data_IF_460935747273
#
_entry.id   IF_460935747273
#
_cell.length_a   1.000
_cell.length_b   1.000
_cell.length_c   1.000
_cell.angle_alpha   90.00
_cell.angle_beta   90.00
_cell.angle_gamma   90.00
#
_symmetry.space_group_name_H-M   'P 1'
#
loop_
_entity.id
_entity.type
_entity.pdbx_description
1 polymer ?
#
# COMPACT_ATOMS: atom_id res chain seq x y z
N UNK A 1 -38.04 17.04 -55.76
CA UNK A 1 -37.67 17.82 -54.89
C UNK A 1 -36.08 16.62 -53.97
N UNK A 2 -35.31 17.20 -55.06
CA UNK A 2 -33.88 16.44 -54.81
C UNK A 2 -33.26 17.23 -53.34
N UNK A 3 -32.64 16.39 -52.15
CA UNK A 3 -32.04 17.18 -51.16
C UNK A 3 -30.33 16.50 -51.92
N UNK A 4 -29.67 17.76 -51.28
CA UNK A 4 -27.99 17.32 -51.60
C UNK A 4 -27.44 16.77 -50.22
N UNK A 5 -26.57 15.84 -50.49
CA UNK A 5 -25.71 15.55 -49.70
C UNK A 5 -24.83 16.57 -48.62
N UNK A 6 -24.46 15.91 -47.41
CA UNK A 6 -24.39 17.32 -46.67
C UNK A 6 -22.66 16.44 -46.52
N UNK A 7 -21.57 17.57 -46.57
CA UNK A 7 -19.93 17.11 -46.51
C UNK A 7 -19.54 16.75 -45.42
N UNK A 8 -18.79 15.86 -45.06
CA UNK A 8 -17.98 15.23 -43.74
C UNK A 8 -17.14 16.19 -43.41
N UNK A 9 -17.01 16.36 -42.17
CA UNK A 9 -15.95 17.37 -41.58
C UNK A 9 -14.48 16.48 -41.64
N UNK A 10 -13.26 17.40 -41.78
CA UNK A 10 -12.24 17.03 -42.28
C UNK A 10 -11.46 17.28 -40.85
N UNK A 11 -10.67 15.79 -41.08
CA UNK A 11 -9.74 15.64 -39.75
C UNK A 11 -8.81 16.93 -39.90
N UNK A 12 -8.56 16.91 -38.38
CA UNK A 12 -7.71 18.31 -37.85
C UNK A 12 -6.62 17.24 -37.05
N UNK A 13 -5.41 16.83 -37.85
CA UNK A 13 -4.14 16.21 -37.04
C UNK A 13 -4.06 16.99 -35.80
N UNK A 14 -4.10 16.16 -34.55
CA UNK A 14 -3.92 16.14 -33.62
C UNK A 14 -2.16 16.30 -33.05
N UNK A 15 -1.32 17.00 -33.03
CA UNK A 15 0.36 16.51 -32.44
C UNK A 15 0.23 16.02 -30.99
N UNK A 16 0.54 14.77 -30.86
CA UNK A 16 0.71 14.41 -29.56
C UNK A 16 2.27 14.99 -29.17
N UNK A 17 1.84 16.03 -28.11
CA UNK A 17 2.61 17.03 -26.71
C UNK A 17 3.31 15.74 -26.28
N UNK A 18 4.36 15.25 -26.31
CA UNK A 18 4.97 14.30 -25.05
C UNK A 18 4.95 15.46 -23.59
N UNK A 19 4.14 15.13 -22.62
CA UNK A 19 4.23 15.86 -21.37
C UNK A 19 5.42 15.15 -20.61
N UNK A 20 6.42 15.68 -21.14
CA UNK A 20 7.55 15.39 -20.75
C UNK A 20 8.01 16.05 -19.11
N UNK A 21 7.72 15.34 -17.79
CA UNK A 21 8.25 15.64 -16.31
C UNK A 21 9.01 16.71 -16.40
N UNK A 22 8.94 17.60 -16.24
CA UNK A 22 10.29 18.44 -16.27
C UNK A 22 11.00 18.53 -14.88
N UNK A 23 11.87 17.56 -14.47
CA UNK A 23 12.34 17.62 -13.36
C UNK A 23 13.48 19.13 -13.52
N UNK A 24 13.60 19.64 -12.53
CA UNK A 24 14.64 21.02 -12.80
C UNK A 24 16.06 20.29 -12.10
N UNK A 25 16.48 19.90 -13.21
CA UNK A 25 18.00 20.04 -13.17
C UNK A 25 18.91 20.95 -12.22
N UNK A 26 18.95 21.52 -10.85
CA UNK A 26 19.51 22.50 -10.52
C UNK A 26 20.92 22.74 -10.80
N UNK A 27 20.83 24.13 -11.03
CA UNK A 27 22.20 24.87 -11.54
C UNK A 27 23.14 24.39 -10.52
N UNK A 28 24.33 24.28 -10.92
CA UNK A 28 26.04 24.08 -9.78
C UNK A 28 26.14 25.55 -9.20
N UNK A 29 25.97 26.19 -7.96
CA UNK A 29 26.62 27.09 -7.29
C UNK A 29 27.37 26.61 -6.10
N UNK A 30 27.88 27.45 -5.11
CA UNK A 30 29.23 26.76 -5.19
C UNK A 30 29.71 26.03 -3.87
N UNK A 31 30.25 25.26 -3.44
CA UNK A 31 30.97 25.00 -2.26
C UNK A 31 31.65 25.46 -1.41
N UNK A 32 31.03 25.90 0.27
CA UNK A 32 31.78 26.13 1.23
C UNK A 32 32.52 25.40 1.73
N UNK A 33 34.01 25.19 1.49
CA UNK A 33 35.07 24.38 2.13
C UNK A 33 34.58 24.75 3.91
N UNK A 34 34.70 23.75 4.56
CA UNK A 34 35.08 23.25 5.93
C UNK A 34 35.70 24.16 7.01
N UNK A 35 34.95 23.99 8.32
CA UNK A 35 35.61 24.44 9.25
C UNK A 35 36.36 22.84 9.96
N UNK A 36 37.35 22.52 10.00
CA UNK A 36 37.25 20.81 11.13
C UNK A 36 37.48 21.49 12.61
N UNK A 37 36.65 20.42 13.11
CA UNK A 37 36.76 19.86 14.19
C UNK A 37 36.72 18.02 14.57
N UNK A 38 38.37 18.48 15.11
CA UNK A 38 38.62 17.18 15.33
C UNK A 38 37.70 16.95 16.67
N UNK A 39 37.61 15.75 16.56
CA UNK A 39 36.36 15.19 17.71
C UNK A 39 37.26 13.34 17.62
N UNK A 40 38.01 13.04 18.85
CA UNK A 40 38.41 11.54 18.46
C UNK A 40 37.20 10.64 18.85
N UNK A 41 36.92 9.84 18.01
CA UNK A 41 36.16 8.44 18.34
C UNK A 41 36.33 7.33 18.89
N UNK A 42 35.74 6.56 20.26
CA UNK A 42 36.41 6.09 21.06
C UNK A 42 36.07 4.89 19.65
N UNK A 43 36.78 3.49 19.82
CA UNK A 43 36.66 2.49 19.21
C UNK A 43 35.77 1.93 20.51
N UNK A 44 34.94 0.96 19.30
CA UNK A 44 33.82 -0.36 19.56
C UNK A 44 34.50 -1.29 19.00
N UNK A 45 34.93 -2.24 19.87
CA UNK A 45 35.35 -3.51 20.19
C UNK A 45 34.00 -4.23 19.98
N UNK A 46 34.07 -5.18 18.93
CA UNK A 46 33.31 -6.14 18.61
C UNK A 46 33.05 -7.46 19.73
N UNK A 47 32.51 -7.51 20.53
CA UNK A 47 32.16 -8.62 21.32
C UNK A 47 30.78 -9.08 21.29
N UNK A 48 30.60 -10.21 20.29
CA UNK A 48 29.02 -11.26 20.66
C UNK A 48 29.29 -11.73 21.44
N UNK A 49 28.26 -12.12 22.11
CA UNK A 49 27.97 -13.06 23.17
C UNK A 49 27.30 -14.23 22.06
N UNK A 50 27.05 -15.60 21.55
CA UNK A 50 26.29 -16.53 21.46
C UNK A 50 25.39 -16.59 21.97
N UNK A 51 24.30 -16.23 21.55
CA UNK A 51 22.66 -15.85 22.27
C UNK A 51 22.12 -17.68 21.79
N UNK A 52 21.98 -18.46 22.80
CA UNK A 52 21.35 -19.84 22.72
C UNK A 52 19.54 -19.40 22.59
N UNK A 53 18.65 -20.09 21.50
CA UNK A 53 17.34 -20.21 21.27
C UNK A 53 17.09 -20.90 21.82
N UNK A 54 16.42 -20.48 23.02
CA UNK A 54 15.62 -20.68 24.18
C UNK A 54 13.94 -20.58 23.35
N UNK A 55 12.94 -21.62 22.94
CA UNK A 55 12.04 -21.26 22.59
C UNK A 55 11.04 -20.78 23.64
N UNK A 56 10.63 -19.60 22.95
CA UNK A 56 9.90 -19.04 24.02
C UNK A 56 8.74 -18.77 23.23
N UNK A 57 7.68 -18.94 24.11
CA UNK A 57 6.32 -20.03 24.37
C UNK A 57 5.62 -18.46 23.75
N UNK A 58 4.94 -19.04 22.26
CA UNK A 58 3.55 -18.28 21.51
C UNK A 58 3.10 -17.31 22.05
N UNK A 59 3.34 -16.30 22.03
CA UNK A 59 2.11 -15.40 22.75
C UNK A 59 0.71 -15.47 21.85
N UNK A 60 -0.31 -15.53 22.30
CA UNK A 60 -1.72 -15.70 21.81
C UNK A 60 -1.64 -14.80 21.18
N UNK A 61 -2.43 -15.31 19.90
CA UNK A 61 -3.73 -14.14 19.19
C UNK A 61 -4.34 -13.42 20.10
N UNK A 62 -4.75 -12.02 19.81
CA UNK A 62 -5.67 -11.66 20.22
C UNK A 62 -7.01 -12.37 20.36
N UNK A 63 -7.74 -12.29 21.33
CA UNK A 63 -8.55 -13.33 21.86
C UNK A 63 -10.43 -13.06 21.05
N UNK A 64 -10.54 -14.12 20.51
CA UNK A 64 -12.18 -13.73 20.11
C UNK A 64 -12.93 -13.20 20.90
N UNK A 65 -13.93 -11.89 20.71
CA UNK A 65 -14.41 -11.44 21.35
C UNK A 65 -15.68 -11.91 21.03
N UNK A 66 -16.41 -12.40 22.85
CA UNK A 66 -17.31 -13.14 23.25
C UNK A 66 -18.62 -12.27 22.42
N UNK A 67 -18.85 -12.04 21.05
CA UNK A 67 -20.10 -11.68 20.42
C UNK A 67 -21.40 -12.08 20.86
N UNK A 68 -22.28 -11.40 21.68
CA UNK A 68 -23.58 -11.84 22.41
C UNK A 68 -24.13 -11.62 20.82
N UNK A 69 -24.67 -12.98 20.44
CA UNK A 69 -25.75 -13.26 19.49
C UNK A 69 -27.01 -12.46 19.23
N UNK A 70 -27.63 -11.96 20.39
CA UNK A 70 -28.26 -10.96 20.54
C UNK A 70 -28.40 -9.58 19.56
N UNK A 71 -27.16 -8.90 19.94
CA UNK A 71 -26.21 -7.90 19.76
C UNK A 71 -26.07 -7.77 18.09
N UNK A 72 -25.53 -9.33 17.66
CA UNK A 72 -25.10 -9.59 16.18
C UNK A 72 -26.73 -9.83 15.70
N UNK A 73 -27.35 -10.19 15.92
CA UNK A 73 -29.35 -10.05 15.35
C UNK A 73 -29.66 -8.50 15.20
N UNK A 74 -29.60 -8.36 16.19
CA UNK A 74 -30.07 -6.30 16.06
C UNK A 74 -29.61 -5.87 15.03
N UNK A 75 -28.30 -5.96 15.25
CA UNK A 75 -27.23 -5.26 13.98
C UNK A 75 -27.91 -5.99 12.36
N UNK A 76 -27.86 -7.30 12.58
CA UNK A 76 -28.08 -7.82 11.07
C UNK A 76 -29.56 -7.26 10.59
N UNK A 77 -30.82 -7.13 11.37
CA UNK A 77 -31.85 -6.78 11.40
C UNK A 77 -31.87 -4.96 10.26
N UNK A 78 -30.73 -4.20 10.63
CA UNK A 78 -30.45 -3.03 10.15
C UNK A 78 -29.79 -3.03 8.88
N UNK A 79 -29.35 -4.31 8.35
CA UNK A 79 -28.68 -4.04 6.96
C UNK A 79 -29.89 -3.92 5.72
N UNK A 80 -29.52 -3.41 5.06
CA UNK A 80 -31.08 -3.50 3.72
C UNK A 80 -30.11 -4.07 2.86
N UNK A 81 -30.92 -5.73 3.36
CA UNK A 81 -31.16 -6.30 1.98
C UNK A 81 -31.80 -6.24 0.81
N UNK A 82 -31.19 -6.44 -0.49
CA UNK A 82 -32.11 -6.66 -1.92
C UNK A 82 -33.13 -7.83 -1.70
N UNK A 83 -34.13 -7.41 -2.90
CA UNK A 83 -35.31 -8.25 -2.70
C UNK A 83 -34.49 -9.76 -2.76
N UNK A 84 -33.74 -10.13 -2.78
CA UNK A 84 -32.76 -11.93 -2.82
C UNK A 84 -32.23 -11.82 -1.75
N UNK A 85 -32.73 -10.99 -0.42
CA UNK A 85 -32.04 -11.12 0.59
C UNK A 85 -30.58 -10.71 0.70
N UNK A 86 -29.82 -10.14 -0.03
CA UNK A 86 -27.86 -10.25 -0.44
C UNK A 86 -28.23 -8.51 -0.15
N UNK A 87 -26.91 -8.53 0.14
CA UNK A 87 -26.25 -6.64 0.20
C UNK A 87 -24.52 -7.20 -0.71
N UNK A 88 -24.01 -5.97 -0.62
CA UNK A 88 -22.51 -6.39 -1.54
C UNK A 88 -21.85 -6.35 -0.54
N UNK A 89 -20.43 -6.81 -0.56
CA UNK A 89 -19.45 -6.58 0.17
C UNK A 89 -17.91 -6.59 -0.05
N UNK A 90 -17.36 -5.34 0.08
CA UNK A 90 -16.15 -5.52 -0.38
C UNK A 90 -15.04 -5.78 0.31
N UNK A 91 -13.95 -6.69 -0.07
CA UNK A 91 -12.58 -6.69 0.95
C UNK A 91 -11.53 -5.80 0.40
N UNK A 92 -11.21 -5.01 1.23
CA UNK A 92 -10.58 -4.14 1.57
C UNK A 92 -9.15 -4.64 2.28
N UNK A 93 -7.94 -4.53 1.66
CA UNK A 93 -6.71 -4.70 2.22
C UNK A 93 -6.04 -3.30 3.22
N UNK A 94 -6.16 -3.90 4.84
CA UNK A 94 -5.94 -3.13 5.54
C UNK A 94 -4.58 -2.14 5.68
N UNK A 95 -3.69 -3.06 5.23
CA UNK A 95 -2.53 -2.15 5.05
C UNK A 95 -2.22 -1.07 3.68
N UNK A 96 -3.05 -1.68 2.77
CA UNK A 96 -2.56 -1.33 1.61
C UNK A 96 -3.51 -0.08 1.20
N UNK A 97 -4.81 -0.09 2.01
CA UNK A 97 -6.26 0.42 0.92
C UNK A 97 -6.23 -0.16 -0.04
N UNK A 98 -5.47 -1.03 -1.01
CA UNK A 98 -6.46 -2.11 -2.06
C UNK A 98 -7.51 -2.69 -1.60
N UNK A 99 -8.52 -2.16 -2.86
CA UNK A 99 -9.77 -2.95 -2.96
C UNK A 99 -9.71 -4.54 -3.67
N UNK A 100 -9.70 -5.35 -3.07
CA UNK A 100 -9.09 -6.89 -3.48
C UNK A 100 -10.58 -7.66 -4.02
N UNK A 101 -11.63 -7.30 -3.39
CA UNK A 101 -12.78 -8.02 -4.24
C UNK A 101 -13.95 -7.65 -3.72
N UNK A 102 -14.75 -7.97 -4.71
CA UNK A 102 -16.78 -7.84 -4.37
C UNK A 102 -17.21 -9.04 -4.58
N UNK A 103 -17.65 -9.32 -3.28
CA UNK A 103 -18.82 -10.51 -2.98
C UNK A 103 -20.44 -9.84 -2.81
N UNK A 104 -21.17 -10.84 -2.51
CA UNK A 104 -22.20 -10.58 -2.45
C UNK A 104 -22.87 -11.80 -0.82
N UNK A 105 -23.09 -11.00 0.08
CA UNK A 105 -23.71 -11.26 1.29
C UNK A 105 -24.80 -11.37 1.85
N UNK A 106 -25.40 -12.84 2.00
CA UNK A 106 -26.30 -12.91 3.00
C UNK A 106 -26.29 -12.63 4.91
N UNK A 107 -27.09 -12.28 5.04
CA UNK A 107 -27.49 -12.41 6.98
C UNK A 107 -26.24 -13.60 7.35
N UNK A 108 -26.55 -14.47 7.09
CA UNK A 108 -25.55 -16.05 7.49
C UNK A 108 -24.27 -15.45 7.26
N UNK A 109 -23.83 -14.92 6.11
CA UNK A 109 -22.68 -14.84 5.43
C UNK A 109 -22.13 -13.47 6.39
N UNK A 110 -22.72 -12.82 6.89
CA UNK A 110 -22.05 -11.69 7.85
C UNK A 110 -21.90 -12.37 9.32
N UNK A 111 -23.17 -13.07 9.66
CA UNK A 111 -22.84 -13.69 10.65
C UNK A 111 -21.81 -14.43 11.07
N UNK A 112 -21.54 -15.60 9.55
CA UNK A 112 -20.18 -16.35 9.94
C UNK A 112 -18.98 -15.31 9.63
N UNK A 113 -18.90 -13.94 9.18
CA UNK A 113 -17.53 -13.51 9.29
C UNK A 113 -17.46 -12.79 10.95
N UNK A 114 -18.20 -12.27 11.06
CA UNK A 114 -18.46 -11.57 12.52
C UNK A 114 -17.84 -12.79 13.12
N UNK A 115 -18.56 -13.66 13.52
CA UNK A 115 -18.09 -14.62 14.35
C UNK A 115 -16.30 -15.07 14.44
N UNK A 116 -16.29 -15.55 12.76
CA UNK A 116 -15.14 -15.92 12.65
C UNK A 116 -13.56 -14.94 12.01
N UNK A 117 -13.82 -13.83 12.19
CA UNK A 117 -13.12 -12.84 11.36
C UNK A 117 -12.49 -13.09 10.29
N UNK A 118 -13.13 -13.83 8.91
CA UNK A 118 -12.82 -14.44 8.02
C UNK A 118 -13.87 -14.38 7.11
N UNK A 119 -13.27 -13.41 6.27
CA UNK A 119 -14.53 -12.92 4.72
C UNK A 119 -15.23 -14.25 4.18
N UNK A 120 -16.48 -13.74 4.33
CA UNK A 120 -17.47 -14.88 3.61
C UNK A 120 -18.37 -14.29 3.26
N UNK A 121 -18.54 -14.83 1.72
CA UNK A 121 -19.64 -14.11 1.40
C UNK A 121 -20.78 -15.35 0.77
N UNK A 122 -21.72 -14.86 0.18
CA UNK A 122 -22.69 -16.09 -0.41
C UNK A 122 -22.32 -16.13 -1.83
N UNK A 123 -22.12 -17.46 -2.44
CA UNK A 123 -21.89 -17.51 -4.00
C UNK A 123 -23.93 -17.50 -4.46
N UNK A 124 -23.86 -16.48 -5.41
CA UNK A 124 -25.47 -16.90 -6.05
C UNK A 124 -25.79 -18.11 -6.92
N UNK A 125 -24.54 -18.28 -7.72
CA UNK A 125 -24.34 -19.72 -8.53
C UNK A 125 -24.78 -20.77 -7.81
N UNK A 126 -24.08 -21.14 -6.72
CA UNK A 126 -24.29 -22.05 -6.24
C UNK A 126 -25.76 -22.32 -4.67
N UNK A 127 -25.26 -21.43 -4.32
CA UNK A 127 -26.69 -20.85 -3.65
C UNK A 127 -26.49 -20.83 -2.21
N UNK A 128 -24.69 -21.57 -1.50
CA UNK A 128 -24.21 -21.64 -0.73
C UNK A 128 -23.16 -20.48 -0.44
N UNK A 129 -22.76 -20.68 1.06
CA UNK A 129 -21.80 -19.91 2.22
C UNK A 129 -20.52 -20.36 1.17
N UNK A 130 -19.54 -19.15 1.25
CA UNK A 130 -17.82 -19.54 0.91
C UNK A 130 -17.27 -18.66 1.44
N UNK A 131 -16.53 -18.97 2.19
CA UNK A 131 -15.13 -18.31 3.44
C UNK A 131 -13.95 -18.47 1.80
N UNK A 132 -13.89 -17.29 2.12
CA UNK A 132 -12.60 -16.97 0.53
C UNK A 132 -11.34 -17.56 1.17
N UNK A 133 -10.45 -18.36 0.89
CA UNK A 133 -9.41 -18.85 1.14
C UNK A 133 -9.71 -20.58 1.52
N UNK A 134 -11.26 -21.10 2.02
CA UNK A 134 -11.29 -22.47 2.45
C UNK A 134 -10.29 -22.99 1.53
N UNK A 135 -10.75 -23.11 0.16
CA UNK A 135 -9.39 -24.50 -1.09
C UNK A 135 -8.20 -23.67 -0.71
N UNK A 136 -7.92 -22.55 -1.29
CA UNK A 136 -6.57 -22.13 -1.51
C UNK A 136 -5.74 -21.65 -0.61
N UNK A 137 -6.31 -21.85 1.09
CA UNK A 137 -5.37 -21.27 1.92
C UNK A 137 -5.31 -19.93 1.76
N UNK A 138 -5.77 -19.36 1.07
CA UNK A 138 -5.46 -17.20 0.68
C UNK A 138 -6.78 -17.11 1.30
N UNK A 139 -6.79 -17.01 2.57
CA UNK A 139 -7.91 -16.08 3.19
C UNK A 139 -8.06 -14.81 3.34
N UNK A 140 -8.87 -14.00 3.65
CA UNK A 140 -8.75 -12.97 4.05
C UNK A 140 -9.09 -12.58 5.37
N UNK A 141 -8.24 -12.23 6.41
CA UNK A 141 -8.88 -12.09 7.87
C UNK A 141 -9.17 -10.75 8.45
N UNK A 142 -9.79 -10.88 8.99
CA UNK A 142 -11.31 -9.38 8.71
C UNK A 142 -10.77 -8.68 10.46
N UNK A 143 -10.03 -7.64 10.01
CA UNK A 143 -9.72 -6.76 11.18
C UNK A 143 -11.16 -6.39 11.73
N UNK A 144 -11.49 -5.50 10.16
CA UNK A 144 -13.47 -5.04 10.99
C UNK A 144 -14.17 -4.80 9.56
N UNK A 145 -14.92 -4.49 10.31
CA UNK A 145 -16.66 -4.43 9.52
C UNK A 145 -17.07 -2.85 9.72
N UNK A 146 -17.11 -2.93 8.35
CA UNK A 146 -18.22 -1.52 8.33
C UNK A 146 -19.40 -1.18 7.19
N UNK A 147 -20.59 -0.59 7.82
CA UNK A 147 -21.13 -0.59 6.98
C UNK A 147 -21.28 0.42 6.04
N UNK A 148 -22.03 0.74 4.90
CA UNK A 148 -22.02 2.36 4.41
C UNK A 148 -23.26 3.20 5.43
N UNK A 149 -23.51 4.41 4.79
CA UNK A 149 -24.86 5.18 5.20
C UNK A 149 -26.51 5.06 5.40
N UNK A 150 -26.18 4.02 4.27
CA UNK A 150 -27.83 3.92 3.80
C UNK A 150 -27.76 1.87 4.33
N UNK A 151 -27.23 1.30 4.69
CA UNK A 151 -26.67 -0.06 5.30
C UNK A 151 -26.84 -0.82 3.90
N UNK A 152 -26.52 -0.84 2.62
CA UNK A 152 -27.15 -1.97 1.80
C UNK A 152 -25.37 -2.37 1.10
N UNK A 153 -24.09 -1.52 1.89
CA UNK A 153 -22.81 -2.27 1.31
C UNK A 153 -22.05 -1.63 2.53
N UNK A 154 -21.33 -3.15 2.47
CA UNK A 154 -20.29 -3.67 3.44
C UNK A 154 -19.03 -3.45 3.36
N UNK A 155 -18.17 -2.86 3.98
CA UNK A 155 -16.44 -3.68 4.21
C UNK A 155 -15.91 -4.04 4.66
N UNK A 156 -15.59 -5.36 4.54
CA UNK A 156 -14.16 -5.97 5.08
C UNK A 156 -12.79 -5.75 4.81
N UNK A 157 -12.59 -4.60 5.84
CA UNK A 157 -11.28 -4.42 6.14
C UNK A 157 -10.75 -5.32 6.48
N UNK A 158 -9.62 -5.79 6.03
CA UNK A 158 -9.01 -7.29 6.65
C UNK A 158 -7.21 -7.29 5.87
N UNK A 159 -6.70 -8.08 6.32
CA UNK A 159 -5.19 -8.76 5.65
C UNK A 159 -5.62 -9.86 5.14
N UNK A 160 -5.14 -10.38 3.62
CA UNK A 160 -5.05 -11.11 2.74
C UNK A 160 -3.87 -12.03 2.89
N UNK A 161 -4.02 -13.46 3.00
CA UNK A 161 -2.99 -14.10 3.57
C UNK A 161 -2.31 -14.73 1.94
N UNK A 162 -2.45 -14.35 1.33
CA UNK A 162 -2.00 -14.44 -0.10
C UNK A 162 -2.93 -14.06 -1.52
N UNK A 163 -2.21 -14.08 -2.45
CA UNK A 163 -3.41 -13.55 -3.78
C UNK A 163 -4.68 -13.73 -3.82
N UNK A 164 -5.57 -12.63 -3.79
CA UNK A 164 -6.77 -12.80 -3.46
C UNK A 164 -7.38 -13.42 -4.99
N UNK A 165 -7.07 -13.25 -5.62
CA UNK A 165 -7.42 -13.62 -7.01
C UNK A 165 -6.84 -15.32 -7.58
N UNK A 166 -7.71 -15.64 -8.25
CA UNK A 166 -7.56 -16.94 -8.39
C UNK A 166 -6.45 -16.97 -9.40
N UNK A 167 -5.92 -15.96 -10.65
CA UNK A 167 -5.02 -15.84 -11.65
C UNK A 167 -3.49 -15.49 -10.47
N UNK A 168 -3.28 -15.28 -9.73
CA UNK A 168 -2.16 -15.21 -8.68
C UNK A 168 -2.45 -13.98 -8.44
N UNK A 169 -2.90 -12.62 -9.30
CA UNK A 169 -2.91 -11.47 -8.77
C UNK A 169 -3.35 -11.08 -7.29
N UNK A 170 -3.21 -10.11 -6.69
CA UNK A 170 -3.29 -9.65 -5.43
C UNK A 170 -4.95 -9.21 -5.05
N UNK A 171 -4.95 -8.53 -5.93
CA UNK A 171 -6.51 -7.96 -6.13
C UNK A 171 -7.36 -8.37 -7.28
N UNK A 172 -8.74 -8.82 -7.37
CA UNK A 172 -9.28 -8.92 -8.92
C UNK A 172 -9.47 -7.40 -9.95
N UNK A 173 -9.10 -6.80 -9.39
CA UNK A 173 -9.12 -5.01 -9.92
C UNK A 173 -7.64 -4.94 -10.63
N UNK A 174 -7.18 -5.78 -11.81
CA UNK A 174 -5.94 -5.65 -12.68
C UNK A 174 -5.96 -5.26 -14.08
N UNK A 175 -7.89 -4.93 -14.73
CA UNK A 175 -7.53 -4.81 -15.93
C UNK A 175 -7.96 -3.10 -15.84
N UNK A 176 -7.07 -2.59 -16.83
CA UNK A 176 -7.67 -0.60 -16.79
C UNK A 176 -8.92 -0.82 -18.09
N UNK A 177 -9.88 0.26 -17.52
CA UNK A 177 -11.07 0.27 -19.32
C UNK A 177 -10.35 0.87 -19.97
N UNK A 178 -9.64 2.19 -20.21
CA UNK A 178 -8.94 3.12 -21.23
C UNK A 178 -7.74 2.24 -21.38
N UNK A 179 -7.21 1.13 -21.05
CA UNK A 179 -5.77 0.55 -21.77
C UNK A 179 -6.81 -1.14 -22.61
N UNK A 180 -7.91 -1.45 -21.78
CA UNK A 180 -8.72 -2.52 -22.86
C UNK A 180 -9.51 -1.65 -24.06
N UNK A 181 -10.21 -0.18 -23.71
CA UNK A 181 -10.27 0.74 -25.39
C UNK A 181 -9.05 0.66 -25.98
N UNK A 182 -8.37 1.14 -25.76
CA UNK A 182 -6.86 0.96 -26.34
C UNK A 182 -6.50 -0.74 -27.25
N UNK A 183 -6.71 -1.32 -26.97
CA UNK A 183 -6.38 -3.15 -27.43
C UNK A 183 -4.87 -3.30 -26.30
N UNK A 184 -4.36 -2.67 -25.35
CA UNK A 184 -3.97 -3.14 -24.92
C UNK A 184 -3.91 -4.06 -23.99
N UNK A 185 -3.05 -5.08 -23.94
CA UNK A 185 -2.99 -6.41 -23.02
C UNK A 185 -3.20 -6.20 -21.46
N UNK A 186 -4.00 -6.47 -20.42
CA UNK A 186 -3.74 -6.37 -18.89
C UNK A 186 -2.30 -7.01 -19.19
N UNK A 187 -1.41 -6.02 -18.25
CA UNK A 187 -0.21 -6.39 -17.66
C UNK A 187 -0.34 -7.17 -16.49
N UNK A 188 0.07 -8.32 -16.40
CA UNK A 188 -0.09 -8.90 -14.99
C UNK A 188 0.60 -7.76 -13.74
N UNK A 189 1.41 -7.05 -13.97
CA UNK A 189 2.40 -6.07 -13.43
C UNK A 189 0.80 -4.90 -12.89
N UNK A 190 -0.25 -4.64 -13.76
CA UNK A 190 -0.89 -3.57 -13.55
C UNK A 190 -2.10 -3.33 -12.70
N UNK A 191 -2.02 -3.28 -11.54
CA UNK A 191 -3.22 -3.67 -10.76
C UNK A 191 -3.56 -2.11 -10.12
N UNK A 192 -5.10 -1.70 -9.48
CA UNK A 192 -5.19 -0.85 -8.69
C UNK A 192 -4.55 -0.77 -7.75
N UNK A 193 -3.12 0.39 -7.53
CA UNK A 193 -2.33 0.31 -6.72
C UNK A 193 -2.48 1.65 -6.37
N UNK A 194 -2.35 2.36 -4.85
CA UNK A 194 -2.17 3.61 -4.39
C UNK A 194 -0.41 4.34 -4.88
N UNK A 195 -0.41 5.69 -4.94
CA UNK A 195 0.29 6.59 -5.03
C UNK A 195 1.95 5.91 -4.46
N UNK A 196 1.73 5.52 -3.39
CA UNK A 196 2.94 4.79 -2.81
C UNK A 196 3.27 3.80 -3.45
N UNK A 197 2.27 2.41 -3.65
CA UNK A 197 2.87 1.55 -4.32
C UNK A 197 3.06 1.59 -5.86
N UNK A 198 2.55 2.46 -6.16
CA UNK A 198 3.25 2.86 -7.84
C UNK A 198 4.49 3.06 -7.35
N UNK A 199 4.60 3.84 -6.63
CA UNK A 199 6.22 4.49 -6.69
C UNK A 199 6.79 3.31 -6.31
N UNK A 200 7.20 1.78 -5.55
CA UNK A 200 7.69 1.10 -5.35
C UNK A 200 7.38 0.28 -6.63
N UNK A 201 6.48 -0.09 -6.76
CA UNK A 201 6.91 -0.89 -8.63
C UNK A 201 7.41 -0.18 -9.23
N UNK A 202 7.95 1.24 -9.18
CA UNK A 202 8.58 2.28 -10.22
C UNK A 202 10.16 1.83 -9.60
N UNK A 203 10.36 1.93 -8.83
CA UNK A 203 11.86 1.79 -7.86
C UNK A 203 12.11 0.07 -8.22
N UNK A 204 11.12 -0.84 -7.85
CA UNK A 204 12.03 -2.08 -8.63
C UNK A 204 12.03 -2.30 -10.08
N UNK A 205 11.65 -1.72 -10.76
CA UNK A 205 11.54 -1.85 -12.23
C UNK A 205 12.77 -0.90 -12.54
N UNK A 206 13.16 0.00 -11.57
CA UNK A 206 14.49 0.87 -12.20
C UNK A 206 15.50 -0.06 -11.58
N UNK A 207 15.25 -1.41 -10.30
CA UNK A 207 16.83 -2.11 -9.99
C UNK A 207 16.95 -3.13 -11.37
N UNK A 208 15.68 -3.71 -11.61
CA UNK A 208 16.12 -4.13 -13.04
C UNK A 208 16.90 -3.56 -14.13
N UNK A 209 16.45 -2.31 -14.63
CA UNK A 209 17.68 -1.82 -15.46
C UNK A 209 18.81 -2.21 -15.65
N UNK A 210 19.34 -2.42 -16.42
CA UNK A 210 20.38 -3.05 -17.27
C UNK A 210 21.09 -1.66 -18.29
N UNK A 211 22.13 -1.22 -17.34
CA UNK A 211 22.79 -0.29 -18.01
C UNK A 211 23.88 -0.79 -19.12
N UNK A 212 23.31 -0.91 -20.26
CA UNK A 212 24.24 -1.07 -21.38
C UNK A 212 24.59 0.11 -21.92
N UNK A 213 23.94 0.95 -22.10
CA UNK A 213 24.47 2.42 -22.79
C UNK A 213 24.29 3.81 -22.38
N UNK A 214 24.43 4.08 -21.60
CA UNK A 214 24.09 5.75 -21.36
C UNK A 214 24.62 5.48 -19.59
N UNK A 215 23.87 7.27 -19.05
CA UNK A 215 24.15 7.08 -17.62
C UNK A 215 22.85 6.29 -17.03
N UNK A 216 23.13 5.68 -16.13
CA UNK A 216 21.69 5.02 -15.15
C UNK A 216 20.80 6.26 -14.89
N UNK A 217 19.85 5.62 -14.91
CA UNK A 217 18.83 6.96 -14.02
C UNK A 217 18.91 6.73 -12.77
N UNK A 218 18.20 8.21 -12.27
CA UNK A 218 18.70 8.78 -11.24
C UNK A 218 18.39 7.73 -9.88
N UNK A 219 17.47 6.68 -9.90
CA UNK A 219 16.94 5.80 -9.08
C UNK A 219 18.09 4.68 -8.90
N UNK A 220 18.39 4.10 -10.41
CA UNK A 220 19.20 3.45 -10.34
C UNK A 220 20.57 3.94 -9.71
N UNK A 221 21.23 5.01 -10.25
CA UNK A 221 22.61 5.64 -9.24
C UNK A 221 22.00 5.33 -7.79
N UNK A 222 21.33 6.35 -7.04
CA UNK A 222 20.65 5.77 -5.84
C UNK A 222 20.73 4.33 -5.02
N UNK A 223 20.47 3.43 -6.05
CA UNK A 223 20.50 1.84 -5.55
C UNK A 223 21.68 1.59 -5.83
N UNK A 224 22.73 2.10 -6.42
CA UNK A 224 24.19 1.60 -6.42
C UNK A 224 25.28 1.96 -5.66
N UNK A 225 24.50 3.26 -4.92
CA UNK A 225 25.84 4.36 -4.27
C UNK A 225 25.07 4.57 -2.61
N UNK A 226 25.49 3.59 -1.65
CA UNK A 226 24.81 3.76 -0.36
C UNK A 226 25.16 5.01 0.00
N UNK A 227 26.15 5.57 0.27
CA UNK A 227 26.30 6.88 0.71
C UNK A 227 26.50 8.06 -0.23
N UNK A 228 25.69 8.30 -1.23
CA UNK A 228 24.81 9.54 -2.08
C UNK A 228 23.24 9.11 -1.79
N UNK A 229 23.07 7.81 -1.69
CA UNK A 229 21.97 7.54 -1.00
C UNK A 229 21.63 8.36 0.99
N UNK A 230 22.36 7.68 1.34
CA UNK A 230 22.49 8.43 2.79
C UNK A 230 23.16 9.77 2.49
N UNK A 231 23.38 10.50 2.43
CA UNK A 231 23.77 12.06 2.17
C UNK A 231 22.33 12.32 1.55
N UNK A 232 21.48 11.88 0.78
CA UNK A 232 20.30 12.44 0.27
C UNK A 232 19.34 12.84 1.30
N UNK A 233 18.88 10.89 1.97
CA UNK A 233 18.31 10.96 3.28
C UNK A 233 18.27 12.07 4.09
N UNK A 234 19.47 12.22 4.17
CA UNK A 234 19.78 13.54 5.70
C UNK A 234 19.29 14.84 5.12
N UNK A 235 19.90 15.11 3.69
CA UNK A 235 19.41 16.93 3.50
C UNK A 235 17.96 16.18 3.34
N UNK A 236 16.87 15.63 2.85
CA UNK A 236 15.70 15.97 2.66
C UNK A 236 15.17 15.76 4.23
N UNK A 237 15.62 15.43 5.20
CA UNK A 237 15.48 15.27 6.73
C UNK A 237 15.78 16.61 7.28
N UNK A 238 16.72 16.89 6.92
CA UNK A 238 17.54 18.56 7.20
C UNK A 238 16.26 19.28 6.39
N UNK A 239 15.96 19.60 5.23
CA UNK A 239 15.10 20.61 4.79
C UNK A 239 13.72 20.20 4.86
N UNK A 240 13.14 19.25 5.56
CA UNK A 240 11.92 19.19 6.07
C UNK A 240 12.03 19.68 7.16
N UNK A 241 13.08 20.06 8.34
CA UNK A 241 12.83 20.04 9.44
C UNK A 241 13.12 21.62 9.09
N UNK A 242 13.78 21.97 8.41
CA UNK A 242 14.32 24.17 8.20
C UNK A 242 12.78 24.51 7.58
N UNK A 243 11.85 23.34 7.26
CA UNK A 243 10.23 24.47 6.77
C UNK A 243 9.82 24.74 8.05
N UNK A 244 9.64 23.79 9.28
CA UNK A 244 9.64 23.96 10.57
C UNK A 244 9.97 25.61 11.47
N UNK A 245 11.62 25.54 10.90
CA UNK A 245 12.31 26.25 11.74
C UNK A 245 12.08 27.48 10.81
N UNK A 246 11.79 27.53 10.00
CA UNK A 246 11.89 29.16 8.74
C UNK A 246 10.77 29.53 8.75
N UNK A 247 9.57 28.98 9.26
CA UNK A 247 8.07 28.96 9.09
C UNK A 247 7.69 29.19 7.35
N UNK A 248 8.48 28.09 6.37
CA UNK A 248 8.10 27.94 5.51
C UNK A 248 6.68 27.24 5.25
N UNK A 249 6.25 27.91 3.92
CA UNK A 249 4.63 27.40 3.95
C UNK A 249 4.60 25.81 3.65
N UNK A 250 3.03 25.29 3.41
CA UNK A 250 3.05 23.88 3.28
C UNK A 250 3.19 23.31 2.35
N UNK A 251 3.18 23.89 1.12
CA UNK A 251 3.67 23.14 -0.22
C UNK A 251 5.18 22.89 -0.32
N UNK A 252 5.83 23.84 0.48
CA UNK A 252 7.37 23.36 0.48
C UNK A 252 7.30 22.20 2.01
N UNK A 253 6.90 22.47 2.77
CA UNK A 253 6.99 20.99 3.47
C UNK A 253 6.31 19.37 2.82
N UNK A 254 5.65 19.58 2.18
CA UNK A 254 4.80 18.80 1.04
C UNK A 254 6.16 18.15 0.14
N UNK A 255 6.34 19.33 -0.07
CA UNK A 255 7.74 18.78 -0.97
C UNK A 255 8.71 17.54 -0.37
N UNK A 256 9.57 18.42 1.19
CA UNK A 256 10.44 18.08 1.60
C UNK A 256 9.96 16.46 2.18
N UNK A 257 8.84 16.38 2.72
CA UNK A 257 8.37 14.91 2.62
C UNK A 257 8.46 14.07 1.73
N UNK A 258 8.12 14.42 0.54
CA UNK A 258 8.06 13.49 -0.52
C UNK A 258 9.26 12.84 -0.64
N UNK A 259 9.93 13.96 -0.91
CA UNK A 259 11.52 13.81 -1.36
C UNK A 259 12.19 12.95 -0.07
N UNK A 260 11.81 13.15 0.82
CA UNK A 260 12.15 11.99 2.21
C UNK A 260 11.90 10.89 2.01
N UNK A 261 10.22 10.62 1.51
CA UNK A 261 9.83 9.52 1.65
C UNK A 261 10.19 8.67 0.02
N UNK A 262 10.68 9.35 -0.82
CA UNK A 262 11.05 8.43 -1.95
C UNK A 262 12.55 8.51 -1.60
N UNK A 263 13.28 8.42 -1.09
CA UNK A 263 14.75 8.43 -1.01
C UNK A 263 15.14 7.32 0.35
N UNK A 264 13.85 7.41 0.81
CA UNK A 264 13.62 6.31 1.94
C UNK A 264 13.33 5.19 1.71
N UNK A 265 12.15 5.30 0.66
CA UNK A 265 11.80 3.93 -0.28
C UNK A 265 12.82 3.45 -1.06
N UNK A 266 13.40 4.24 -1.46
CA UNK A 266 14.87 3.89 -2.15
C UNK A 266 15.83 2.93 -1.31
N UNK A 267 16.12 3.11 -0.22
CA UNK A 267 16.08 2.43 1.22
C UNK A 267 16.09 0.94 1.31
N UNK A 268 14.84 1.06 1.63
CA UNK A 268 13.67 0.27 1.69
C UNK A 268 14.31 -1.28 0.50
N UNK A 269 13.90 -0.33 -0.67
CA UNK A 269 14.39 -1.65 -1.87
C UNK A 269 15.85 -1.97 -1.52
N UNK A 270 17.15 -1.10 -1.37
CA UNK A 270 17.90 -1.57 -1.07
C UNK A 270 17.99 -2.94 -0.06
N UNK A 271 17.33 -2.53 1.23
CA UNK A 271 17.68 -3.69 2.06
C UNK A 271 16.44 -4.95 2.17
N UNK A 272 15.58 -4.88 0.82
CA UNK A 272 14.49 -5.95 0.61
C UNK A 272 13.48 -5.89 1.70
N UNK A 273 13.02 -4.73 2.20
CA UNK A 273 11.74 -4.12 3.02
C UNK A 273 10.66 -4.05 1.58
N UNK A 274 9.45 -4.15 2.15
CA UNK A 274 8.32 -3.79 1.60
C UNK A 274 7.64 -2.75 2.04
N UNK A 275 7.13 -1.71 1.39
CA UNK A 275 6.15 -1.04 2.47
C UNK A 275 5.07 -1.27 2.90
N UNK A 276 4.76 -2.47 2.63
CA UNK A 276 3.85 -2.89 3.62
C UNK A 276 3.85 -3.93 4.54
N UNK A 277 5.15 -4.23 5.03
CA UNK A 277 5.73 -4.64 6.09
C UNK A 277 6.02 -2.90 7.30
N UNK A 278 6.19 -2.19 6.64
CA UNK A 278 6.65 -1.11 7.47
C UNK A 278 4.84 -0.36 7.85
N UNK A 279 3.68 -0.34 7.02
CA UNK A 279 2.90 -0.20 7.49
C UNK A 279 1.82 -1.15 8.35
N UNK A 280 2.40 -2.30 8.06
CA UNK A 280 1.98 -3.50 9.29
C UNK A 280 2.44 -3.00 10.49
N UNK A 281 3.96 -2.75 10.59
CA UNK A 281 4.46 -2.17 11.83
C UNK A 281 4.12 -0.85 12.27
N UNK A 282 3.69 -0.17 11.74
CA UNK A 282 2.98 1.25 12.04
C UNK A 282 1.38 1.03 12.61
N UNK A 283 0.95 -0.37 11.75
CA UNK A 283 -0.54 -0.69 12.86
C UNK A 283 -0.21 -1.16 13.89
N UNK A 284 0.75 -1.92 14.34
CA UNK A 284 1.24 -2.83 15.40
C UNK A 284 1.45 -1.36 16.34
N UNK A 285 1.90 -0.23 16.21
CA UNK A 285 2.27 0.58 17.16
C UNK A 285 1.28 1.15 17.58
N UNK A 286 0.01 1.67 16.15
CA UNK A 286 -1.57 2.39 16.68
C UNK A 286 -2.04 1.77 18.05
N UNK A 287 -2.14 0.53 17.86
CA UNK A 287 -2.48 -0.63 18.89
C UNK A 287 -2.07 -0.67 20.37
N UNK A 288 -1.02 -0.52 20.54
CA UNK A 288 0.03 -0.06 21.66
C UNK A 288 0.14 1.46 22.01
N UNK A 289 -0.55 2.41 23.20
CA UNK A 289 0.27 3.35 23.49
C UNK A 289 1.67 3.73 23.13
N UNK A 290 2.46 4.38 23.22
CA UNK A 290 3.43 4.47 22.78
C UNK A 290 4.30 4.89 24.49
N UNK A 291 3.85 4.91 25.38
CA UNK A 291 4.07 4.76 26.80
C UNK A 291 4.65 3.31 26.92
N UNK A 292 3.54 2.08 26.60
CA UNK A 292 3.89 0.91 26.61
C UNK A 292 4.69 0.20 25.38
N UNK A 293 4.95 0.57 24.49
CA UNK A 293 5.93 0.56 23.17
C UNK A 293 7.18 0.75 23.55
N UNK A 294 7.41 1.83 24.39
CA UNK A 294 8.94 2.39 24.98
C UNK A 294 9.26 1.24 26.20
N UNK A 295 8.20 1.12 27.45
CA UNK A 295 7.96 -0.15 27.74
C UNK A 295 8.93 -1.45 27.91
N UNK A 296 8.42 -2.05 26.67
CA UNK A 296 8.36 -3.35 25.84
C UNK A 296 10.10 -2.98 25.23
N UNK A 297 10.49 -2.27 24.89
CA UNK A 297 11.93 -2.39 24.36
C UNK A 297 12.77 -2.79 25.23
N UNK A 298 12.29 -1.98 26.71
CA UNK A 298 13.56 -1.90 28.00
C UNK A 298 13.66 -3.07 28.55
N UNK A 299 13.21 -4.42 28.16
CA UNK A 299 12.35 -5.30 28.22
C UNK A 299 13.81 -6.61 28.09
N UNK A 300 13.97 -6.05 26.39
CA UNK A 300 15.44 -6.69 25.47
C UNK A 300 16.69 -6.65 25.86
#
# INVERSE_FOLDING_TARGET
MAAAPAAAPTRAAVSSSSSGVTFCSGTSRPSLRAAAASASAPGWRRRGPAVSVAASSAQSAPGALAVDSNKVDTLLDTVKWDSKGLAVAIAQNVDTGAILMQGFVNREALAKTISTRKATFFSRSRSSLWTKGETSMNFINVHDIFLDCDRDSIIYLGKPDGPTCHTGAETCYYTSVYDALQGLKPSEDMQVTTTLYSLEDTISRRQEETVTEGKPSWTKKLLLDAQLLCSKIREEAGELIQTLLENEDRSRAASEMADLLYHAMVLLRVKGVKMEEVLEILRKRFSQSGIEEKASRNKS
#
